data_IF_074271292919
#
_entry.id   IF_074271292919
#
_cell.length_a   1.000
_cell.length_b   1.000
_cell.length_c   1.000
_cell.angle_alpha   90.00
_cell.angle_beta   90.00
_cell.angle_gamma   90.00
#
_symmetry.space_group_name_H-M   'P 1'
#
loop_
_entity.id
_entity.type
_entity.pdbx_description
1 polymer ?
#
# COMPACT_ATOMS: atom_id res chain seq x y z
N UNK A 1 -34.03 44.11 -36.56
CA UNK A 1 -34.31 42.60 -35.77
C UNK A 1 -32.51 41.53 -35.41
N UNK A 2 -32.23 41.68 -34.04
CA UNK A 2 -31.21 41.93 -33.70
C UNK A 2 -30.87 40.15 -33.48
N UNK A 3 -30.69 38.82 -34.10
CA UNK A 3 -29.54 37.76 -33.77
C UNK A 3 -28.63 38.27 -32.37
N UNK A 4 -29.24 37.94 -31.03
CA UNK A 4 -28.69 37.49 -30.00
C UNK A 4 -27.86 36.32 -30.48
N UNK A 5 -26.43 36.32 -31.04
CA UNK A 5 -25.31 35.25 -30.93
C UNK A 5 -25.47 35.19 -29.47
N UNK A 6 -25.87 33.84 -28.84
CA UNK A 6 -25.41 33.24 -27.42
C UNK A 6 -23.93 32.51 -27.89
N UNK A 7 -23.21 33.33 -27.25
CA UNK A 7 -22.04 32.70 -27.16
C UNK A 7 -21.98 31.53 -26.14
N UNK A 8 -22.29 30.06 -26.63
CA UNK A 8 -22.56 29.09 -25.59
C UNK A 8 -20.88 28.84 -25.20
N UNK A 9 -20.30 29.32 -24.12
CA UNK A 9 -19.44 29.24 -23.42
C UNK A 9 -19.32 27.66 -23.03
N UNK A 10 -19.00 27.13 -23.53
CA UNK A 10 -18.79 25.77 -23.86
C UNK A 10 -17.45 25.41 -22.35
N UNK A 11 -17.72 25.66 -21.40
CA UNK A 11 -16.70 25.24 -20.32
C UNK A 11 -16.42 24.05 -20.40
N UNK A 12 -15.50 23.82 -20.81
CA UNK A 12 -14.83 22.34 -20.72
C UNK A 12 -14.02 22.39 -19.85
N UNK A 13 -14.68 22.04 -18.23
CA UNK A 13 -14.12 21.63 -17.38
C UNK A 13 -13.01 20.47 -17.71
N UNK A 14 -11.66 20.68 -17.74
CA UNK A 14 -10.62 20.20 -17.35
C UNK A 14 -10.72 19.50 -15.78
N UNK A 15 -11.34 18.49 -15.13
CA UNK A 15 -11.06 17.94 -14.25
C UNK A 15 -9.41 17.75 -13.59
N UNK A 16 -8.77 18.36 -13.74
CA UNK A 16 -7.41 17.84 -13.40
C UNK A 16 -7.65 16.61 -12.37
N UNK A 17 -8.09 15.80 -12.30
CA UNK A 17 -7.96 14.61 -10.87
C UNK A 17 -6.51 14.87 -10.82
N UNK A 18 -6.00 15.88 -10.12
CA UNK A 18 -4.91 15.23 -9.30
C UNK A 18 -4.48 13.60 -9.16
N UNK A 19 -4.29 13.14 -9.98
CA UNK A 19 -4.13 11.64 -9.77
C UNK A 19 -3.02 11.47 -9.45
N UNK A 20 -3.44 10.55 -8.08
CA UNK A 20 -2.80 9.95 -6.81
C UNK A 20 -1.89 8.96 -8.20
N UNK A 21 -0.89 9.12 -7.76
CA UNK A 21 -0.12 8.05 -8.72
C UNK A 21 -0.54 6.83 -8.89
N UNK A 22 -0.18 5.63 -9.77
CA UNK A 22 -0.80 4.63 -9.87
C UNK A 22 -0.67 3.87 -8.64
N UNK A 23 -1.84 3.12 -7.58
CA UNK A 23 -1.27 2.37 -6.34
C UNK A 23 -0.18 1.59 -6.50
N UNK A 24 0.27 1.57 -5.73
CA UNK A 24 1.82 0.83 -5.45
C UNK A 24 1.47 -0.49 -4.99
N UNK A 25 1.88 -1.73 -5.99
CA UNK A 25 2.07 -2.91 -5.25
C UNK A 25 2.94 -3.52 -4.25
N UNK A 26 2.45 -4.39 -3.48
CA UNK A 26 3.83 -4.67 -2.67
C UNK A 26 3.34 -6.37 -2.18
N UNK A 27 4.19 -6.95 -2.72
CA UNK A 27 4.37 -8.89 -2.42
C UNK A 27 4.89 -8.70 -1.22
N UNK A 28 4.72 -9.52 -0.06
CA UNK A 28 4.83 -10.00 0.87
C UNK A 28 5.07 -11.49 1.06
N UNK A 29 6.06 -11.61 0.81
CA UNK A 29 6.90 -13.61 0.72
C UNK A 29 7.36 -13.79 2.42
N UNK A 30 6.99 -14.88 3.06
CA UNK A 30 7.43 -15.22 3.86
C UNK A 30 8.47 -16.44 3.61
N UNK A 31 9.42 -16.18 4.13
CA UNK A 31 10.37 -16.77 3.75
C UNK A 31 11.17 -17.37 5.16
N UNK A 32 10.37 -16.97 6.20
CA UNK A 32 10.81 -17.43 7.85
C UNK A 32 10.05 -18.78 7.51
N UNK A 33 10.24 -19.95 8.88
CA UNK A 33 9.60 -20.60 9.37
C UNK A 33 8.34 -20.65 9.88
N UNK A 34 8.14 -19.26 10.89
CA UNK A 34 7.22 -18.87 11.09
C UNK A 34 5.90 -18.35 10.42
N UNK A 35 4.83 -18.54 11.11
CA UNK A 35 3.69 -18.30 10.42
C UNK A 35 3.19 -16.77 10.85
N UNK A 36 2.72 -15.79 10.09
CA UNK A 36 2.26 -14.28 10.38
C UNK A 36 0.89 -14.09 10.37
N UNK A 37 0.68 -13.98 11.16
CA UNK A 37 -1.19 -13.56 11.36
C UNK A 37 -1.73 -12.35 11.40
N UNK A 38 -0.48 -11.06 11.52
CA UNK A 38 -0.89 -9.95 11.74
C UNK A 38 -0.07 -9.26 11.13
N UNK A 39 -0.21 -8.15 9.88
CA UNK A 39 0.70 -7.16 9.34
C UNK A 39 0.05 -5.63 9.03
N UNK A 40 0.62 -4.86 9.70
CA UNK A 40 0.66 -3.24 9.60
C UNK A 40 2.10 -2.79 8.49
N UNK A 41 1.00 -1.97 8.08
CA UNK A 41 1.90 -0.89 7.02
C UNK A 41 1.62 0.56 7.30
N UNK A 42 2.88 1.22 7.68
CA UNK A 42 2.46 2.45 7.91
C UNK A 42 3.46 2.97 7.04
N UNK A 43 2.47 4.55 5.82
CA UNK A 43 3.65 4.97 5.04
C UNK A 43 3.98 6.38 5.84
N UNK A 44 5.12 6.50 5.62
CA UNK A 44 6.21 7.40 6.25
C UNK A 44 5.00 8.75 7.14
N UNK A 45 4.66 9.20 7.81
CA UNK A 45 3.84 10.52 8.38
C UNK A 45 2.73 10.47 8.70
N UNK A 46 2.46 8.59 8.80
CA UNK A 46 0.92 8.02 8.95
C UNK A 46 1.28 7.21 9.96
N UNK A 47 -0.63 7.03 10.96
CA UNK A 47 -0.38 5.69 11.45
C UNK A 47 -0.38 4.63 10.81
N UNK A 48 -0.04 3.59 11.80
CA UNK A 48 -0.02 2.66 11.34
C UNK A 48 -1.51 1.57 10.78
N UNK A 49 -2.54 1.97 10.76
CA UNK A 49 -3.53 2.04 10.76
C UNK A 49 -4.19 1.01 10.79
N UNK A 50 -5.26 0.10 9.78
CA UNK A 50 -5.94 -1.47 9.99
C UNK A 50 -5.04 -2.26 9.94
N UNK A 51 -4.96 -3.52 10.54
CA UNK A 51 -4.83 -4.53 10.21
C UNK A 51 -5.18 -5.06 8.44
N UNK A 52 -3.91 -5.59 8.02
CA UNK A 52 -4.22 -5.77 6.71
C UNK A 52 -4.41 -7.23 6.39
N UNK A 53 -4.23 -8.39 7.05
CA UNK A 53 -4.59 -9.72 6.44
C UNK A 53 -5.86 -10.13 6.86
N UNK A 54 -6.28 -9.13 8.18
CA UNK A 54 -7.77 -9.06 7.76
C UNK A 54 -8.33 -10.96 7.97
N UNK A 55 -7.79 -11.39 9.18
CA UNK A 55 -7.90 -12.88 9.61
C UNK A 55 -7.31 -14.00 8.87
N UNK A 56 -6.30 -13.75 7.49
CA UNK A 56 -5.53 -14.48 7.18
C UNK A 56 -4.52 -14.38 7.45
N UNK A 57 -3.85 -15.10 7.32
CA UNK A 57 -2.25 -15.86 7.51
C UNK A 57 -1.45 -15.82 6.25
N UNK A 58 -0.17 -15.75 6.97
CA UNK A 58 0.88 -15.72 5.69
C UNK A 58 1.64 -17.04 6.25
N UNK A 59 1.68 -18.78 5.76
CA UNK A 59 2.53 -19.49 6.27
C UNK A 59 4.11 -19.67 5.64
N UNK A 60 4.89 -20.02 5.85
CA UNK A 60 6.20 -20.15 5.77
C UNK A 60 6.41 -20.86 4.28
N UNK A 61 6.90 -19.79 3.66
CA UNK A 61 7.23 -19.61 1.91
C UNK A 61 6.08 -19.70 0.84
N UNK A 62 4.64 -18.60 1.78
CA UNK A 62 3.32 -18.09 1.49
C UNK A 62 4.13 -17.09 0.58
N UNK A 63 3.07 -16.26 0.07
CA UNK A 63 3.09 -14.60 -0.62
C UNK A 63 2.00 -14.12 -0.41
N UNK A 64 1.56 -13.35 -0.35
CA UNK A 64 0.63 -11.87 -0.14
C UNK A 64 0.66 -10.50 -0.55
N UNK A 65 0.02 -10.25 -2.00
CA UNK A 65 -0.20 -8.99 -2.67
C UNK A 65 -0.63 -8.08 -1.85
N UNK A 66 -0.31 -6.52 -1.26
CA UNK A 66 -1.12 -5.55 -0.81
C UNK A 66 -0.97 -4.83 -1.70
N UNK A 67 -2.17 -3.74 -2.15
CA UNK A 67 -2.62 -2.39 -2.81
C UNK A 67 -2.18 -1.77 -1.57
N UNK A 68 -1.31 -0.46 -1.67
CA UNK A 68 -1.06 0.96 -0.82
C UNK A 68 -1.92 1.90 -2.22
N UNK A 69 -2.91 2.02 -1.39
CA UNK A 69 -3.73 2.86 -2.30
C UNK A 69 -3.48 4.19 -2.54
N UNK A 70 -2.76 5.26 -1.94
CA UNK A 70 -2.42 6.44 -1.75
C UNK A 70 -1.27 6.57 -2.43
N UNK A 71 -1.31 6.18 -3.94
CA UNK A 71 -0.61 6.80 -4.62
C UNK A 71 0.72 7.72 -4.08
N UNK A 72 1.35 6.98 -3.54
CA UNK A 72 2.02 8.00 -2.48
C UNK A 72 3.46 8.22 -2.86
N UNK A 73 4.14 9.19 -3.43
CA UNK A 73 5.33 9.89 -3.88
C UNK A 73 6.56 9.22 -2.80
N UNK A 74 5.78 8.16 -1.72
CA UNK A 74 6.76 7.83 -0.86
C UNK A 74 7.23 6.16 -1.15
N UNK A 75 8.00 6.32 -1.31
CA UNK A 75 9.10 5.17 -1.78
C UNK A 75 9.25 4.06 -0.86
N UNK A 76 9.02 4.69 0.65
CA UNK A 76 9.10 3.85 2.13
C UNK A 76 8.36 3.97 2.71
N UNK A 77 8.16 2.27 3.25
CA UNK A 77 6.99 2.09 4.30
C UNK A 77 7.45 1.06 5.24
N UNK A 78 7.15 1.29 6.67
CA UNK A 78 7.42 0.29 7.74
C UNK A 78 6.75 -0.56 7.66
N UNK A 79 6.71 -1.87 7.59
CA UNK A 79 6.38 -2.71 7.94
C UNK A 79 6.35 -3.42 9.84
N UNK A 80 5.03 -3.90 10.40
CA UNK A 80 5.43 -4.14 11.86
C UNK A 80 4.47 -5.78 11.01
N UNK A 81 4.87 -6.86 11.60
CA UNK A 81 4.81 -8.47 11.38
C UNK A 81 4.30 -8.61 13.06
N UNK A 82 3.53 -9.61 13.17
CA UNK A 82 3.12 -10.36 14.25
C UNK A 82 3.19 -11.69 13.73
N UNK A 83 4.02 -12.83 14.25
CA UNK A 83 3.18 -14.56 14.50
C UNK A 83 2.43 -14.63 14.90
N UNK A 84 2.29 -16.09 15.26
CA UNK A 84 1.07 -16.60 15.76
C UNK A 84 1.72 -16.93 16.88
N UNK A 85 2.66 -17.08 17.60
CA UNK A 85 3.04 -16.42 18.26
C UNK A 85 3.54 -15.53 19.54
N UNK A 86 3.20 -14.51 18.73
CA UNK A 86 2.57 -13.06 19.23
C UNK A 86 4.06 -12.38 19.35
N UNK A 87 5.44 -13.15 18.50
CA UNK A 87 6.62 -12.04 18.47
C UNK A 87 6.50 -10.76 17.29
N UNK A 88 6.37 -9.62 17.77
CA UNK A 88 6.88 -8.38 16.36
C UNK A 88 7.88 -8.03 15.63
N UNK A 89 8.09 -7.99 14.52
CA UNK A 89 8.99 -8.00 13.62
C UNK A 89 8.90 -6.30 13.34
N UNK A 90 9.95 -5.55 12.72
CA UNK A 90 9.51 -4.22 12.34
C UNK A 90 10.63 -3.93 11.37
N UNK A 91 10.12 -3.77 10.22
CA UNK A 91 10.72 -3.57 8.96
C UNK A 91 10.58 -2.14 8.06
N UNK A 92 11.77 -1.70 7.33
CA UNK A 92 11.78 -0.29 6.28
C UNK A 92 11.72 -1.39 5.11
N UNK A 93 10.74 -0.96 4.45
CA UNK A 93 11.08 -1.18 3.29
C UNK A 93 10.96 0.01 2.10
N UNK A 94 11.76 -0.40 0.94
CA UNK A 94 12.03 0.70 -0.05
C UNK A 94 10.56 -0.23 -1.30
N UNK A 95 9.75 0.60 -1.63
CA UNK A 95 9.48 -0.06 -2.79
C UNK A 95 9.16 0.64 -4.00
N UNK A 96 10.02 1.58 -4.52
CA UNK A 96 10.17 2.18 -5.53
C UNK A 96 11.03 1.02 -6.38
N UNK A 97 12.09 0.85 -5.70
CA UNK A 97 13.25 -0.17 -5.98
C UNK A 97 12.76 -1.86 -6.38
N UNK A 98 11.66 -1.79 -5.40
CA UNK A 98 11.52 -3.35 -5.70
C UNK A 98 9.96 -3.61 -4.89
N UNK A 99 9.02 -3.86 -5.68
CA UNK A 99 7.71 -4.08 -5.47
C UNK A 99 7.57 -5.64 -4.11
N UNK A 100 8.59 -6.33 -4.02
CA UNK A 100 8.31 -7.26 -3.29
C UNK A 100 9.80 -6.88 -1.46
N UNK A 101 8.81 -7.39 -0.51
CA UNK A 101 9.36 -7.75 0.55
C UNK A 101 9.74 -9.16 1.24
N UNK A 102 10.95 -9.47 1.49
CA UNK A 102 11.14 -10.91 2.52
C UNK A 102 11.19 -10.81 3.66
N UNK A 103 10.09 -11.57 4.06
CA UNK A 103 9.95 -11.80 5.45
C UNK A 103 11.47 -13.04 5.84
N UNK A 104 12.31 -12.78 6.51
CA UNK A 104 13.25 -13.31 6.98
C UNK A 104 13.42 -13.98 8.54
N UNK A 105 12.71 -13.10 9.57
CA UNK A 105 12.32 -13.16 10.61
C UNK A 105 12.65 -14.53 11.64
N UNK A 106 12.90 -14.59 12.73
CA UNK A 106 13.42 -15.93 13.24
C UNK A 106 12.35 -16.01 14.56
N UNK A 107 11.97 -17.39 14.62
CA UNK A 107 11.13 -17.62 16.13
C UNK A 107 11.17 -17.34 17.06
#
# INVERSE_FOLDING_TARGET
MKLVATAVLAMTFFATTATAGPPLRLWVTNASPVTIDKLYIEIMGSDWGAERLRGKTIGPKGKMQFMLEDGVDKCVVDLKLLSTAGKEYSYRARLCEDHTFTFRGRP
#
